data_IF_722046769887
#
_entry.id   IF_722046769887
#
_cell.length_a   1.000
_cell.length_b   1.000
_cell.length_c   1.000
_cell.angle_alpha   90.00
_cell.angle_beta   90.00
_cell.angle_gamma   90.00
#
_symmetry.space_group_name_H-M   'P 1'
#
loop_
_entity.id
_entity.type
_entity.pdbx_description
1 polymer ?
#
# COMPACT_ATOMS: atom_id res chain seq x y z
N UNK A 1 20.99 -1.86 3.57
CA UNK A 1 21.79 -2.90 2.96
C UNK A 1 21.17 -2.93 0.92
N UNK A 2 19.82 -3.08 0.55
CA UNK A 2 18.91 -3.03 -0.73
C UNK A 2 19.61 -1.00 -1.45
N UNK A 3 19.71 -0.78 -0.42
CA UNK A 3 20.45 1.09 -1.06
C UNK A 3 22.07 1.09 -1.08
N UNK A 4 22.62 0.09 0.10
CA UNK A 4 24.12 0.37 -0.59
C UNK A 4 24.70 -0.70 -1.56
N UNK A 5 23.34 -1.30 -1.72
CA UNK A 5 23.93 -2.52 -3.34
C UNK A 5 23.66 -1.36 -4.30
N UNK A 6 23.14 -0.25 -4.26
CA UNK A 6 22.24 0.66 -5.75
C UNK A 6 21.22 -0.01 -5.93
N UNK A 7 20.42 -0.57 -5.07
CA UNK A 7 18.93 -0.93 -5.20
C UNK A 7 18.28 1.12 -5.13
N UNK A 8 17.50 1.00 -6.48
CA UNK A 8 16.78 2.76 -6.29
C UNK A 8 15.55 2.38 -5.84
N UNK A 9 14.43 1.51 -6.30
CA UNK A 9 13.12 1.30 -5.56
C UNK A 9 13.08 -0.39 -4.72
N UNK A 10 12.72 -0.04 -4.02
CA UNK A 10 12.18 -1.10 -2.98
C UNK A 10 10.90 -1.38 -2.45
N UNK A 11 10.40 -2.45 -3.07
CA UNK A 11 9.16 -3.17 -2.76
C UNK A 11 8.98 -3.63 -1.25
N UNK A 12 8.15 -3.56 -0.30
CA UNK A 12 7.89 -4.67 0.45
C UNK A 12 6.41 -5.23 0.36
N UNK A 13 6.51 -6.37 0.80
CA UNK A 13 5.51 -7.46 0.75
C UNK A 13 5.21 -7.82 2.00
N UNK A 14 4.09 -7.31 2.53
CA UNK A 14 3.74 -7.66 4.29
C UNK A 14 2.39 -8.35 4.28
N UNK A 15 2.22 -9.08 5.14
CA UNK A 15 1.23 -9.60 5.80
C UNK A 15 0.44 -8.98 7.04
N UNK A 16 0.93 -7.84 7.69
CA UNK A 16 0.62 -7.46 8.94
C UNK A 16 -0.75 -6.63 8.76
N UNK A 17 -1.41 -6.18 8.09
CA UNK A 17 -2.73 -5.43 8.05
C UNK A 17 -2.63 -3.92 8.11
N UNK A 18 -3.44 -3.45 7.11
CA UNK A 18 -3.35 -2.02 6.20
C UNK A 18 -3.04 -0.82 7.00
N UNK A 19 -3.38 -0.92 8.52
CA UNK A 19 -2.91 0.19 9.67
C UNK A 19 -1.77 0.19 9.99
N UNK A 20 -0.87 -1.26 10.07
CA UNK A 20 0.62 -1.32 10.46
C UNK A 20 1.67 -1.10 9.23
N UNK A 21 1.01 -1.64 7.97
CA UNK A 21 1.53 -1.37 6.60
C UNK A 21 1.59 0.74 6.61
N UNK A 22 0.60 1.32 6.96
CA UNK A 22 0.83 2.85 7.19
C UNK A 22 1.66 3.01 7.98
N UNK A 23 2.57 2.34 9.16
CA UNK A 23 3.12 2.53 10.12
C UNK A 23 4.14 2.39 9.92
N UNK A 24 4.66 1.41 9.03
CA UNK A 24 6.17 0.73 8.59
C UNK A 24 6.76 1.50 7.78
N UNK A 25 5.76 1.86 6.48
CA UNK A 25 6.26 2.79 5.35
C UNK A 25 6.19 4.16 5.95
N UNK A 26 5.59 4.70 6.61
CA UNK A 26 6.30 5.93 7.31
C UNK A 26 7.30 5.97 8.04
N UNK A 27 7.88 5.02 9.16
CA UNK A 27 8.73 5.20 9.70
C UNK A 27 9.59 4.43 8.81
N UNK A 28 10.15 3.44 7.67
CA UNK A 28 11.06 2.86 6.99
C UNK A 28 11.28 3.84 5.93
N UNK A 29 11.94 4.74 5.99
CA UNK A 29 11.94 5.61 4.41
C UNK A 29 12.37 5.26 3.54
N UNK A 30 13.59 4.21 3.60
CA UNK A 30 13.73 3.19 2.24
C UNK A 30 12.81 2.25 1.48
N UNK A 31 12.06 2.29 2.01
CA UNK A 31 10.57 1.62 1.38
C UNK A 31 10.33 2.59 0.13
N UNK A 32 9.70 2.31 -0.68
CA UNK A 32 9.27 3.20 -1.56
C UNK A 32 7.27 2.79 -2.07
N UNK A 33 6.92 1.58 -1.71
CA UNK A 33 5.43 0.52 -1.65
C UNK A 33 5.56 -0.35 -0.95
N UNK A 34 4.65 -0.48 -0.32
CA UNK A 34 4.29 -1.61 0.37
C UNK A 34 3.00 -2.34 -0.49
N UNK A 35 2.91 -3.96 -0.80
CA UNK A 35 1.60 -4.39 -1.17
C UNK A 35 1.68 -5.25 0.03
N UNK A 36 0.32 -4.88 0.70
CA UNK A 36 0.39 -5.71 2.15
C UNK A 36 -1.16 -6.83 2.00
N UNK A 37 -1.83 -6.70 3.24
CA UNK A 37 -2.77 -7.76 3.00
C UNK A 37 -3.09 -8.00 4.84
N UNK A 38 -3.83 -9.28 4.97
CA UNK A 38 -3.99 -9.62 6.42
C UNK A 38 -5.94 -8.79 6.87
N UNK A 39 -5.86 -7.49 6.38
CA UNK A 39 -7.30 -7.00 7.31
C UNK A 39 -8.12 -7.25 6.37
N UNK A 40 -7.75 -8.11 5.01
CA UNK A 40 -9.15 -7.29 3.79
C UNK A 40 -9.20 -6.38 3.45
N UNK A 41 -8.43 -5.24 3.18
CA UNK A 41 -8.94 -3.84 2.88
C UNK A 41 -8.75 -3.75 1.28
N UNK A 42 -10.13 -2.76 1.50
CA UNK A 42 -10.66 -2.48 0.05
C UNK A 42 -10.06 -1.36 -0.31
N UNK A 43 -9.36 -1.19 -0.52
CA UNK A 43 -8.96 0.27 -1.58
C UNK A 43 -9.15 0.10 -3.16
N UNK A 44 -9.63 1.64 -3.31
CA UNK A 44 -9.78 1.79 -4.17
C UNK A 44 -10.54 3.63 -4.50
N UNK A 45 -9.83 4.24 -5.57
CA UNK A 45 -10.00 5.72 -6.10
C UNK A 45 -11.23 5.70 -7.45
N UNK A 46 -12.33 6.72 -6.49
CA UNK A 46 -13.54 6.99 -7.77
C UNK A 46 -14.34 6.65 -7.30
N UNK A 47 -15.53 6.48 -8.26
CA UNK A 47 -16.84 6.05 -7.28
C UNK A 47 -17.28 4.58 -8.02
N UNK A 48 -16.60 3.91 -9.01
CA UNK A 48 -16.71 2.72 -10.07
C UNK A 48 -16.83 1.73 -9.42
N UNK A 49 -16.76 1.90 -7.85
CA UNK A 49 -16.30 0.43 -7.13
C UNK A 49 -17.94 -0.17 -6.72
N UNK A 50 -17.99 -1.80 -6.88
CA UNK A 50 -18.98 -2.70 -6.81
C UNK A 50 -19.99 -1.66 -5.47
N UNK A 51 -21.28 -2.02 -5.32
CA UNK A 51 -21.83 -0.53 -4.09
C UNK A 51 -21.70 -1.46 -3.15
N UNK A 52 -21.86 -3.03 -3.30
CA UNK A 52 -21.53 -3.96 -1.85
C UNK A 52 -19.96 -3.89 -1.03
N UNK A 53 -19.15 -3.08 -2.14
CA UNK A 53 -17.86 -2.75 -1.55
C UNK A 53 -17.50 -1.83 -1.24
N UNK A 54 -17.20 -1.55 0.43
CA UNK A 54 -16.93 -0.12 0.12
C UNK A 54 -15.84 0.24 0.63
N UNK A 55 -15.20 1.35 0.00
CA UNK A 55 -13.88 1.70 0.04
C UNK A 55 -13.30 2.20 1.18
N UNK A 56 -12.16 1.95 2.26
CA UNK A 56 -12.00 1.74 3.53
C UNK A 56 -10.91 3.19 3.15
N UNK A 57 -9.97 3.70 2.07
CA UNK A 57 -9.06 4.38 1.81
C UNK A 57 -9.00 4.65 -0.04
N UNK A 58 -8.12 5.23 -0.45
CA UNK A 58 -8.03 5.72 -1.67
C UNK A 58 -6.86 4.43 -2.01
N UNK A 59 -7.06 4.08 -3.37
CA UNK A 59 -5.94 2.83 -3.87
C UNK A 59 -4.93 3.80 -5.02
N UNK A 60 -3.35 3.93 -4.81
CA UNK A 60 -2.96 3.56 -3.76
C UNK A 60 -2.85 4.61 -2.76
N UNK A 61 -3.05 3.81 -1.07
CA UNK A 61 -2.61 5.38 0.24
C UNK A 61 -1.42 5.86 0.38
N UNK A 62 -1.51 6.93 -0.16
CA UNK A 62 -0.41 8.15 -0.09
C UNK A 62 -0.15 8.77 1.16
N UNK A 63 1.02 7.84 1.79
CA UNK A 63 1.84 8.13 3.16
C UNK A 63 2.69 8.84 2.89
N UNK A 64 2.45 10.23 3.21
CA UNK A 64 3.01 11.66 3.20
C UNK A 64 3.92 11.17 4.89
N UNK A 65 5.21 11.77 4.10
CA UNK A 65 6.74 11.76 5.05
C UNK A 65 6.99 12.99 5.31
N UNK A 66 7.54 13.25 6.58
CA UNK A 66 8.43 14.60 7.12
C UNK A 66 9.38 15.17 6.26
N UNK A 67 9.86 14.06 5.35
CA UNK A 67 11.23 14.65 4.39
C UNK A 67 10.85 14.72 2.81
N UNK A 68 9.62 15.18 2.75
CA UNK A 68 8.74 15.72 1.99
C UNK A 68 8.56 14.72 0.67
N UNK A 69 9.29 13.05 1.14
CA UNK A 69 9.12 12.34 0.14
C UNK A 69 7.18 11.24 0.64
N UNK A 70 7.07 10.45 -0.15
CA UNK A 70 5.70 9.50 -0.14
C UNK A 70 5.97 8.22 -0.28
N UNK A 71 5.29 7.79 0.38
CA UNK A 71 4.99 6.42 0.62
C UNK A 71 3.66 5.68 -0.15
N UNK A 72 3.43 4.51 -0.58
CA UNK A 72 2.47 4.02 -1.47
C UNK A 72 1.94 2.96 -0.77
N UNK A 73 0.90 2.56 -0.31
CA UNK A 73 0.52 1.10 0.60
C UNK A 73 -0.71 0.57 -1.03
N UNK A 74 -0.87 -0.50 -0.93
CA UNK A 74 -1.85 -1.21 -1.76
C UNK A 74 -2.16 -2.51 -0.93
N UNK A 75 -3.58 -2.67 -1.13
CA UNK A 75 -4.18 -4.16 -0.75
C UNK A 75 -5.36 -4.34 -1.59
N UNK A 76 -5.71 -5.57 -2.05
CA UNK A 76 -6.81 -5.71 -3.08
C UNK A 76 -8.19 -6.54 -2.47
N UNK A 77 -8.33 -6.16 -1.80
CA UNK A 77 -9.45 -6.91 -0.62
C UNK A 77 -8.95 -8.72 -0.19
N UNK A 78 -9.77 -9.52 -0.61
CA UNK A 78 -9.95 -10.72 0.01
C UNK A 78 -10.70 -11.90 -1.09
N UNK A 79 -10.35 -12.88 -1.28
CA UNK A 79 -10.64 -14.43 -2.02
C UNK A 79 -10.31 -14.04 -3.41
N UNK A 80 -9.77 -13.44 -3.89
CA UNK A 80 -9.19 -13.06 -5.31
C UNK A 80 -10.38 -12.33 -6.32
N UNK A 81 -11.49 -12.01 -5.27
CA UNK A 81 -12.03 -11.04 -6.15
C UNK A 81 -11.95 -9.75 -7.03
N UNK A 82 -10.54 -8.94 -6.25
CA UNK A 82 -10.50 -8.17 -7.29
C UNK A 82 -8.27 -8.61 -7.31
N UNK A 83 -8.31 -8.27 -8.48
CA UNK A 83 -6.73 -7.84 -9.05
C UNK A 83 -6.05 -6.37 -8.90
N UNK A 84 -5.48 -6.54 -7.67
CA UNK A 84 -4.89 -5.26 -7.43
C UNK A 84 -3.66 -4.81 -9.16
N UNK A 85 -4.03 -3.25 -9.27
CA UNK A 85 -3.38 -3.26 -10.30
C UNK A 85 -3.04 -1.27 -10.14
N UNK A 86 -1.84 -1.46 -10.00
CA UNK A 86 -1.19 0.59 -10.00
C UNK A 86 0.10 0.19 -11.58
N UNK A 87 -0.19 0.92 -11.96
CA UNK A 87 0.44 1.88 -13.17
C UNK A 87 0.82 3.11 -13.09
#
# INVERSE_FOLDING_TARGET
QLKANGVEIILGITHCGYLRDIEIIKEVKDLDVIVGGHTNTFLYSGSGHPPENKPEGEYPTVVKRGDNSDGLVVQAYYYGKFLGFYR
#
